data_IF_672671687957
#
_entry.id   IF_672671687957
#
_cell.length_a   1.000
_cell.length_b   1.000
_cell.length_c   1.000
_cell.angle_alpha   90.00
_cell.angle_beta   90.00
_cell.angle_gamma   90.00
#
_symmetry.space_group_name_H-M   'P 1'
#
loop_
_entity.id
_entity.type
_entity.pdbx_description
1 polymer ?
#
# COMPACT_ATOMS: atom_id res chain seq x y z
N UNK A 1 3.38 53.70 17.77
CA UNK A 1 2.43 52.09 18.43
C UNK A 1 1.73 51.26 17.55
N UNK A 2 0.83 51.88 16.71
CA UNK A 2 0.08 51.31 15.50
C UNK A 2 0.93 50.34 14.49
N UNK A 3 1.93 50.94 14.14
CA UNK A 3 3.09 50.65 12.83
C UNK A 3 3.27 48.89 13.30
N UNK A 4 3.60 48.60 15.09
CA UNK A 4 4.46 47.77 15.27
C UNK A 4 2.94 46.36 15.15
N UNK A 5 1.88 47.00 15.27
CA UNK A 5 0.51 45.94 15.28
C UNK A 5 0.64 45.70 14.26
N UNK A 6 0.42 46.25 13.00
CA UNK A 6 0.00 45.62 11.59
C UNK A 6 1.07 45.19 11.67
N UNK A 7 2.35 45.45 11.85
CA UNK A 7 3.56 44.38 11.06
C UNK A 7 3.31 42.68 11.70
N UNK A 8 2.84 43.00 13.25
CA UNK A 8 2.82 41.67 13.64
C UNK A 8 1.89 40.76 13.28
N UNK A 9 0.97 41.05 13.04
CA UNK A 9 -0.85 40.92 12.24
C UNK A 9 -0.60 40.51 11.12
N UNK A 10 0.67 40.75 10.22
CA UNK A 10 0.91 40.50 8.84
C UNK A 10 1.88 39.23 9.04
N UNK A 11 2.57 38.97 9.81
CA UNK A 11 3.35 37.67 10.09
C UNK A 11 2.99 36.85 10.55
N UNK A 12 2.06 37.04 11.58
CA UNK A 12 1.17 36.04 12.42
C UNK A 12 -0.03 35.18 10.77
N UNK A 13 -0.13 36.17 10.26
CA UNK A 13 -1.35 35.75 8.79
C UNK A 13 -0.32 35.03 7.82
N UNK A 14 1.23 35.36 7.83
CA UNK A 14 1.91 34.54 6.78
C UNK A 14 2.26 33.47 7.22
N UNK A 15 2.23 32.95 8.64
CA UNK A 15 2.31 31.71 9.30
C UNK A 15 1.02 31.03 9.26
N UNK A 16 0.03 31.57 9.53
CA UNK A 16 -1.52 30.57 9.22
C UNK A 16 -1.41 30.17 7.74
N UNK A 17 -1.04 30.76 6.64
CA UNK A 17 -1.59 30.14 5.31
C UNK A 17 -0.17 29.55 4.88
N UNK A 18 0.86 29.18 5.40
CA UNK A 18 1.54 28.10 5.32
C UNK A 18 1.39 27.02 5.78
N UNK A 19 0.43 26.47 6.98
CA UNK A 19 -0.02 25.40 7.51
C UNK A 19 -0.74 24.45 6.40
N UNK A 20 -1.31 25.54 5.56
CA UNK A 20 -2.15 24.57 4.78
C UNK A 20 -1.61 24.05 3.27
N UNK A 21 -0.42 24.32 2.97
CA UNK A 21 -0.26 23.83 1.97
C UNK A 21 0.90 22.32 2.30
N UNK A 22 0.47 22.22 3.47
CA UNK A 22 1.66 20.81 3.72
C UNK A 22 0.56 19.75 3.99
N UNK A 23 -0.94 19.95 3.92
CA UNK A 23 -1.97 19.35 3.99
C UNK A 23 -2.75 18.60 1.92
N UNK A 24 -1.52 19.21 1.33
CA UNK A 24 -2.20 18.73 -0.02
C UNK A 24 -1.17 18.33 -1.08
N UNK A 25 0.44 18.45 -0.20
CA UNK A 25 1.65 18.21 -0.10
C UNK A 25 1.46 16.30 0.09
N UNK A 26 0.80 16.20 0.74
CA UNK A 26 0.49 14.61 0.91
C UNK A 26 -0.34 13.76 -0.19
N UNK A 27 -0.86 14.43 -0.96
CA UNK A 27 -1.58 14.02 -1.69
C UNK A 27 -0.68 13.76 -3.19
N UNK A 28 0.76 13.71 -3.19
CA UNK A 28 1.57 13.16 -4.00
C UNK A 28 1.27 11.53 -4.03
N UNK A 29 0.75 11.00 -4.86
CA UNK A 29 0.69 9.77 -5.03
C UNK A 29 1.97 8.98 -5.65
N UNK A 30 2.80 8.92 -5.09
CA UNK A 30 3.82 8.47 -5.21
C UNK A 30 3.78 7.19 -5.38
N UNK A 31 3.22 6.83 -6.57
CA UNK A 31 3.39 4.71 -6.73
C UNK A 31 4.69 4.67 -6.83
N UNK A 32 4.67 4.10 -6.15
CA UNK A 32 6.65 3.39 -6.04
C UNK A 32 6.61 2.84 -7.43
N UNK A 33 5.32 1.86 -7.79
CA UNK A 33 5.57 1.43 -9.42
C UNK A 33 6.01 2.33 -11.01
N UNK A 34 6.12 3.55 -10.40
CA UNK A 34 6.49 4.75 -11.62
C UNK A 34 8.13 5.25 -11.35
N UNK A 35 8.17 5.03 -10.17
CA UNK A 35 10.08 4.88 -10.24
C UNK A 35 10.73 3.58 -9.88
N UNK A 36 11.44 4.08 -11.23
CA UNK A 36 12.90 3.00 -11.17
C UNK A 36 13.85 3.28 -9.92
N UNK A 37 14.21 2.38 -9.21
CA UNK A 37 15.66 2.69 -8.49
C UNK A 37 16.74 2.33 -9.59
N UNK A 38 17.66 3.25 -9.99
CA UNK A 38 19.33 3.25 -10.09
C UNK A 38 19.94 3.58 -9.50
N UNK A 39 21.16 2.51 -8.91
CA UNK A 39 22.22 3.20 -8.42
C UNK A 39 21.36 4.16 -7.19
N UNK A 40 20.52 3.75 -6.06
CA UNK A 40 20.38 4.51 -5.26
C UNK A 40 19.48 6.13 -5.02
N UNK A 41 18.96 6.06 -6.54
CA UNK A 41 18.17 7.37 -7.04
C UNK A 41 16.96 6.95 -7.41
N UNK A 42 15.79 7.41 -7.09
CA UNK A 42 14.54 7.29 -7.68
C UNK A 42 14.37 8.49 -8.56
N UNK A 43 14.01 7.59 -10.35
CA UNK A 43 14.04 8.42 -11.46
C UNK A 43 13.13 8.77 -11.91
N UNK A 44 11.78 9.45 -12.30
CA UNK A 44 10.99 9.51 -12.84
C UNK A 44 10.95 9.50 -14.23
N UNK A 45 10.66 8.39 -14.71
CA UNK A 45 11.42 8.47 -16.81
C UNK A 45 10.22 8.84 -16.62
N UNK A 46 10.32 10.36 -17.42
CA UNK A 46 9.41 10.85 -18.19
C UNK A 46 9.08 9.99 -19.37
N UNK A 47 7.76 9.74 -20.09
CA UNK A 47 7.62 9.29 -21.19
C UNK A 47 8.08 8.15 -21.75
N UNK A 48 8.68 7.08 -20.69
CA UNK A 48 8.82 5.73 -20.93
C UNK A 48 7.82 4.98 -19.95
N UNK A 49 7.27 3.99 -20.07
CA UNK A 49 6.68 2.94 -19.35
C UNK A 49 7.77 2.33 -18.49
N UNK A 50 6.80 2.63 -17.00
CA UNK A 50 7.71 1.66 -16.13
C UNK A 50 8.03 0.57 -16.82
N UNK A 51 9.51 -0.04 -16.47
CA UNK A 51 9.97 -1.22 -16.85
C UNK A 51 8.94 -2.33 -16.63
N UNK A 52 8.94 -3.49 -17.26
CA UNK A 52 8.00 -4.47 -16.48
C UNK A 52 8.73 -5.22 -15.67
N UNK A 53 8.10 -5.53 -14.17
CA UNK A 53 8.61 -6.27 -13.11
C UNK A 53 8.74 -7.55 -13.76
N UNK A 54 10.09 -7.95 -12.90
CA UNK A 54 10.62 -9.35 -13.37
C UNK A 54 10.05 -10.33 -12.45
N UNK A 55 9.56 -10.28 -11.36
CA UNK A 55 8.93 -10.72 -10.33
C UNK A 55 6.85 -10.76 -11.31
N UNK A 56 6.48 -11.62 -11.56
CA UNK A 56 4.66 -11.22 -12.64
C UNK A 56 3.89 -11.43 -11.34
N UNK A 57 2.95 -10.37 -11.08
CA UNK A 57 1.98 -11.06 -10.24
C UNK A 57 0.48 -10.67 -10.42
N UNK A 58 -0.24 -10.67 -10.17
CA UNK A 58 -1.46 -10.89 -10.91
C UNK A 58 -2.63 -11.17 -9.84
N UNK A 59 -3.07 -9.93 -8.91
CA UNK A 59 -3.95 -10.22 -7.91
C UNK A 59 -5.33 -9.06 -8.12
N UNK A 60 -6.01 -9.24 -7.57
CA UNK A 60 -7.57 -8.03 -7.20
C UNK A 60 -6.73 -6.89 -6.87
N UNK A 61 -7.22 -5.70 -7.55
CA UNK A 61 -6.93 -4.32 -6.99
C UNK A 61 -7.42 -3.86 -6.02
N UNK A 62 -8.96 -4.52 -5.80
CA UNK A 62 -9.41 -4.27 -4.81
C UNK A 62 -10.45 -5.45 -4.45
N UNK A 63 -9.93 -5.84 -3.18
CA UNK A 63 -10.68 -7.09 -2.25
C UNK A 63 -11.82 -6.54 -1.78
N UNK A 64 -13.35 -7.37 -1.16
CA UNK A 64 -14.40 -6.68 -0.32
C UNK A 64 -14.27 -8.29 0.89
N UNK A 65 -14.21 -7.62 2.07
CA UNK A 65 -14.16 -8.22 3.36
C UNK A 65 -15.43 -8.11 4.66
N UNK A 66 -15.92 -9.04 5.00
CA UNK A 66 -16.62 -8.44 5.82
C UNK A 66 -16.24 -7.91 7.26
N UNK A 67 -16.23 -7.49 8.03
CA UNK A 67 -15.70 -6.79 9.15
C UNK A 67 -15.88 -8.16 10.30
N UNK A 68 -14.63 -8.01 11.18
CA UNK A 68 -14.50 -9.43 11.78
C UNK A 68 -14.67 -10.98 11.42
N UNK A 69 -14.77 -11.51 10.32
CA UNK A 69 -14.30 -12.13 9.45
C UNK A 69 -13.32 -12.52 8.60
N UNK A 70 -12.55 -13.87 8.89
CA UNK A 70 -11.14 -14.07 7.82
C UNK A 70 -11.65 -14.22 6.11
N UNK A 71 -11.00 -13.30 5.65
CA UNK A 71 -11.41 -13.52 4.24
C UNK A 71 -9.95 -14.15 3.55
N UNK A 72 -10.02 -14.34 2.10
CA UNK A 72 -8.70 -14.88 1.09
C UNK A 72 -8.76 -14.05 0.22
N UNK A 73 -7.52 -13.81 -0.28
CA UNK A 73 -7.20 -13.43 -1.73
C UNK A 73 -6.00 -14.27 -2.27
N UNK A 74 -6.60 -14.57 -3.56
CA UNK A 74 -5.67 -15.54 -4.46
C UNK A 74 -4.84 -14.65 -4.84
N UNK A 75 -3.27 -14.65 -5.19
CA UNK A 75 -2.45 -13.92 -5.73
C UNK A 75 -1.69 -15.12 -6.87
N UNK A 76 -1.88 -14.56 -7.82
CA UNK A 76 -0.82 -15.67 -9.13
C UNK A 76 0.29 -15.13 -9.41
N UNK A 77 1.44 -15.75 -9.18
CA UNK A 77 2.91 -15.11 -9.64
C UNK A 77 3.30 -16.13 -10.40
N UNK A 78 4.40 -15.61 -11.81
CA UNK A 78 5.38 -16.44 -12.28
C UNK A 78 6.94 -15.42 -11.57
N UNK A 79 7.83 -16.72 -11.52
CA UNK A 79 9.22 -15.96 -11.13
C UNK A 79 9.42 -16.22 -12.77
N UNK A 80 10.90 -15.71 -13.10
CA UNK A 80 11.61 -15.62 -13.78
C UNK A 80 12.51 -16.76 -13.91
N UNK A 81 12.96 -17.45 -15.12
CA UNK A 81 13.82 -18.87 -15.03
C UNK A 81 15.01 -18.24 -14.22
N UNK A 82 16.32 -19.36 -13.58
CA UNK A 82 17.07 -19.19 -12.49
C UNK A 82 17.12 -18.27 -11.39
N UNK A 83 15.34 -17.97 -10.71
CA UNK A 83 15.75 -16.93 -9.56
C UNK A 83 15.40 -17.67 -8.46
N UNK A 84 16.28 -17.14 -7.30
CA UNK A 84 16.13 -17.90 -5.99
C UNK A 84 15.77 -17.13 -4.94
N UNK A 85 15.54 -18.17 -3.73
CA UNK A 85 15.23 -17.27 -2.87
C UNK A 85 14.09 -16.64 -2.28
N UNK A 86 13.20 -17.08 -3.43
CA UNK A 86 11.81 -16.02 -3.80
C UNK A 86 10.96 -16.24 -2.96
N UNK A 87 10.07 -15.15 -1.99
CA UNK A 87 9.33 -15.10 -0.93
C UNK A 87 8.26 -13.98 -0.99
N UNK A 88 6.85 -14.02 -0.55
CA UNK A 88 6.29 -12.67 -0.61
C UNK A 88 6.12 -12.44 0.80
N UNK A 89 6.26 -11.48 0.65
CA UNK A 89 6.32 -11.01 2.34
C UNK A 89 5.20 -10.07 2.13
N UNK A 90 4.16 -9.57 3.40
CA UNK A 90 2.88 -9.08 3.55
C UNK A 90 2.96 -8.40 4.70
N UNK A 91 2.35 -6.93 4.33
CA UNK A 91 2.24 -6.27 5.42
C UNK A 91 0.67 -5.05 5.29
N UNK A 92 0.30 -4.79 6.13
CA UNK A 92 -1.30 -4.55 6.23
C UNK A 92 -1.32 -3.10 7.09
N UNK A 93 -2.55 -2.65 6.33
CA UNK A 93 -2.72 -1.27 7.93
C UNK A 93 -3.43 -1.62 8.90
N UNK A 94 -3.68 -0.67 10.08
CA UNK A 94 -3.73 -1.39 11.29
C UNK A 94 -5.54 -2.04 11.32
N UNK A 95 -6.17 -1.15 10.27
CA UNK A 95 -7.28 -2.00 10.40
C UNK A 95 -7.52 -3.92 9.91
N UNK A 96 -6.40 -4.10 9.74
CA UNK A 96 -6.79 -5.39 8.85
C UNK A 96 -5.66 -5.94 9.36
N UNK A 97 -5.63 -7.65 10.14
CA UNK A 97 -5.17 -8.70 10.93
C UNK A 97 -4.02 -9.63 9.79
N UNK A 98 -3.70 -9.73 9.32
CA UNK A 98 -3.21 -10.98 8.24
C UNK A 98 -2.46 -11.86 9.14
N UNK A 99 -2.93 -13.13 8.23
CA UNK A 99 -2.72 -14.79 8.89
C UNK A 99 -1.23 -15.08 8.75
N UNK A 100 -0.78 -14.46 7.94
CA UNK A 100 0.64 -15.21 7.56
C UNK A 100 1.13 -13.81 6.94
N UNK A 101 2.73 -13.82 7.75
CA UNK A 101 3.23 -12.54 7.21
C UNK A 101 4.59 -12.84 6.02
N UNK A 102 4.95 -13.94 5.77
CA UNK A 102 5.26 -14.28 4.82
C UNK A 102 5.02 -15.78 4.14
N UNK A 103 5.33 -15.96 2.91
CA UNK A 103 5.06 -17.10 2.11
C UNK A 103 6.18 -17.15 0.74
N UNK A 104 6.65 -18.70 1.33
CA UNK A 104 8.07 -18.95 0.26
C UNK A 104 6.59 -19.09 -1.32
N UNK A 105 8.01 -18.88 -2.22
CA UNK A 105 6.97 -19.02 -4.02
C UNK A 105 8.26 -19.97 -4.42
N UNK A 106 8.07 -21.65 -4.12
CA UNK A 106 8.80 -22.73 -4.93
C UNK A 106 8.71 -22.96 -5.98
N UNK A 107 7.14 -22.84 -6.23
CA UNK A 107 7.16 -23.12 -7.72
C UNK A 107 7.45 -22.02 -8.83
N UNK A 108 7.98 -22.30 -10.03
CA UNK A 108 8.32 -21.45 -10.71
C UNK A 108 6.91 -20.41 -11.28
N UNK A 109 5.71 -20.96 -11.19
CA UNK A 109 4.13 -20.06 -11.36
C UNK A 109 3.52 -21.18 -10.68
N UNK A 110 2.67 -20.10 -10.03
CA UNK A 110 1.71 -20.83 -8.96
C UNK A 110 0.93 -19.76 -8.54
N UNK A 111 -0.32 -20.47 -7.42
CA UNK A 111 -0.65 -19.34 -6.83
C UNK A 111 -0.87 -19.59 -5.62
N UNK A 112 -0.85 -17.88 -4.53
CA UNK A 112 -0.79 -18.39 -3.10
C UNK A 112 -2.18 -17.87 -2.72
N UNK A 113 -2.84 -18.13 -1.17
CA UNK A 113 -3.61 -17.43 -0.72
C UNK A 113 -3.12 -16.91 0.14
N UNK A 114 -3.49 -15.62 0.42
CA UNK A 114 -3.49 -14.22 1.16
C UNK A 114 -4.47 -14.46 2.33
N UNK A 115 -4.03 -14.79 3.60
CA UNK A 115 -5.39 -14.70 4.46
C UNK A 115 -5.31 -13.60 5.52
N UNK A 116 -6.33 -13.29 5.85
CA UNK A 116 -6.64 -11.66 6.56
C UNK A 116 -7.98 -11.53 7.67
N UNK A 117 -7.67 -11.27 8.20
CA UNK A 117 -8.92 -10.69 8.88
C UNK A 117 -9.32 -8.23 8.97
N UNK A 118 -10.30 -8.24 8.54
CA UNK A 118 -10.90 -6.86 8.52
C UNK A 118 -11.54 -6.56 9.92
N UNK A 119 -10.60 -5.87 10.39
CA UNK A 119 -11.24 -5.65 11.62
C UNK A 119 -11.22 -4.12 12.05
N UNK A 120 -11.30 -3.03 10.97
CA UNK A 120 -11.94 -1.95 11.64
C UNK A 120 -12.42 -1.83 9.96
N UNK A 121 -12.91 -0.59 10.07
CA UNK A 121 -13.53 0.00 8.74
C UNK A 121 -12.76 1.04 8.02
N UNK A 122 -12.99 1.86 7.09
CA UNK A 122 -12.01 2.58 7.11
C UNK A 122 -11.19 2.43 5.49
N UNK A 123 -9.85 3.37 5.30
CA UNK A 123 -8.98 2.73 4.62
C UNK A 123 -8.29 2.03 4.83
N UNK A 124 -8.48 0.42 4.13
CA UNK A 124 -7.04 -0.26 4.20
C UNK A 124 -6.71 -1.17 3.02
N UNK A 125 -5.52 -1.83 3.54
CA UNK A 125 -4.83 -2.28 2.09
C UNK A 125 -3.86 -3.29 2.68
N UNK A 126 -3.74 -4.46 1.95
CA UNK A 126 -2.34 -5.30 2.33
C UNK A 126 -1.39 -4.89 0.86
N UNK A 127 -0.27 -4.22 1.54
CA UNK A 127 0.99 -4.63 0.40
C UNK A 127 1.54 -5.67 0.32
N UNK A 128 1.35 -6.55 -0.72
CA UNK A 128 2.75 -7.58 -1.13
C UNK A 128 3.96 -7.33 -1.66
N UNK A 129 5.10 -7.67 -1.61
CA UNK A 129 5.83 -7.73 -1.68
C UNK A 129 7.08 -8.83 -1.81
N UNK A 130 7.10 -9.02 -3.43
CA UNK A 130 8.20 -10.63 -3.87
C UNK A 130 9.46 -9.95 -3.53
N UNK A 131 10.08 -10.62 -2.93
CA UNK A 131 12.08 -10.11 -2.34
C UNK A 131 12.35 -11.93 -3.24
N UNK A 132 13.39 -11.28 -3.97
CA UNK A 132 14.16 -12.43 -4.16
C UNK A 132 15.56 -12.47 -5.22
N UNK A 133 16.18 -13.35 -5.81
CA UNK A 133 17.10 -13.43 -6.35
C UNK A 133 17.44 -13.28 -7.91
N UNK A 134 17.89 -13.03 -8.63
CA UNK A 134 17.65 -13.01 -10.35
C UNK A 134 19.03 -12.43 -10.82
N UNK A 135 19.70 -13.61 -11.66
CA UNK A 135 20.96 -12.74 -12.14
C UNK A 135 21.98 -12.54 -11.45
N UNK A 136 21.76 -13.10 -10.04
CA UNK A 136 23.02 -12.31 -8.71
C UNK A 136 22.70 -11.19 -8.55
N UNK A 137 21.23 -10.14 -8.67
CA UNK A 137 20.86 -9.52 -8.24
C UNK A 137 19.60 -9.44 -7.42
N UNK A 138 19.79 -9.15 -6.06
CA UNK A 138 18.64 -8.55 -5.81
C UNK A 138 17.51 -8.37 -6.05
N UNK A 139 16.16 -8.55 -6.09
CA UNK A 139 15.00 -7.98 -6.98
C UNK A 139 13.99 -8.10 -5.80
N UNK A 140 13.45 -6.98 -6.39
CA UNK A 140 12.05 -6.55 -5.10
C UNK A 140 11.09 -5.80 -5.66
N UNK A 141 10.13 -6.57 -5.61
CA UNK A 141 8.87 -6.30 -6.78
C UNK A 141 7.72 -5.87 -5.37
N UNK A 142 6.71 -4.24 -5.37
CA UNK A 142 6.05 -4.30 -4.05
C UNK A 142 4.51 -3.94 -5.35
N UNK A 143 3.01 -4.60 -4.58
CA UNK A 143 1.99 -4.23 -5.44
C UNK A 143 1.13 -4.20 -3.78
N UNK A 144 -0.01 -3.20 -4.04
CA UNK A 144 -1.08 -2.93 -2.88
C UNK A 144 -2.52 -3.47 -3.27
N UNK A 145 -2.71 -4.14 -2.60
CA UNK A 145 -4.44 -4.28 -2.62
C UNK A 145 -5.26 -3.58 -1.74
N UNK A 146 -5.96 -2.66 -2.22
CA UNK A 146 -7.33 -2.19 -1.49
C UNK A 146 -8.32 -3.30 -0.32
N UNK A 147 -8.63 -2.96 0.44
CA UNK A 147 -9.62 -3.94 1.04
C UNK A 147 -11.03 -2.48 1.09
N UNK A 148 -11.85 -2.75 0.85
CA UNK A 148 -13.53 -2.92 1.26
C UNK A 148 -14.21 -3.91 2.33
N UNK A 149 -14.39 -2.98 3.19
CA UNK A 149 -15.57 -3.64 3.85
C UNK A 149 -17.08 -3.49 3.25
N UNK A 150 -17.76 -4.96 3.28
CA UNK A 150 -19.01 -5.08 2.97
C UNK A 150 -20.12 -4.42 3.64
N UNK A 151 -20.41 -3.20 2.43
CA UNK A 151 -21.56 -2.49 3.28
C UNK A 151 -22.62 -3.01 4.25
N UNK A 152 -22.78 -3.82 4.42
CA UNK A 152 -23.73 -4.86 5.22
C UNK A 152 -23.22 -4.86 6.69
N UNK A 153 -22.17 -4.92 6.56
CA UNK A 153 -21.02 -5.27 8.04
C UNK A 153 -20.95 -4.27 8.72
N UNK A 154 -21.04 -2.34 7.73
CA UNK A 154 -20.23 -1.78 8.21
C UNK A 154 -22.25 -0.88 9.21
N UNK A 155 -23.25 -1.51 8.63
CA UNK A 155 -24.70 -0.95 9.36
C UNK A 155 -24.58 -1.69 10.45
N UNK A 156 -23.91 -3.11 10.51
CA UNK A 156 -24.13 -4.16 12.01
C UNK A 156 -23.29 -3.09 13.21
N UNK A 157 -22.24 -2.75 12.71
CA UNK A 157 -20.97 -2.00 13.60
C UNK A 157 -21.76 -1.13 14.12
N UNK A 158 -22.37 -0.06 13.61
CA UNK A 158 -22.82 1.25 13.63
C UNK A 158 -23.97 1.19 14.70
N UNK A 159 -25.05 0.24 14.39
CA UNK A 159 -25.83 -0.43 15.41
C UNK A 159 -25.60 -0.88 16.43
N UNK A 160 -24.37 -1.65 16.63
CA UNK A 160 -24.11 -2.12 18.18
C UNK A 160 -23.40 -0.39 18.48
N UNK A 161 -22.49 0.37 18.36
CA UNK A 161 -22.34 1.41 18.73
C UNK A 161 -22.82 2.27 19.36
N UNK A 162 -24.86 2.51 18.60
CA UNK A 162 -25.88 3.24 19.22
C UNK A 162 -26.38 2.87 19.56
N UNK A 163 -26.07 1.76 20.40
CA UNK A 163 -26.98 0.81 22.01
C UNK A 163 -26.82 1.15 23.09
N UNK A 164 -25.30 1.60 23.26
CA UNK A 164 -25.14 2.29 24.84
C UNK A 164 -25.38 3.65 25.25
#
# INVERSE_FOLDING_TARGET
MVQKFISIAVLLYLVLVSSQTAACFNHFYLNPDNYGVVKGTAIKLAGLAPPEPIFKLKHPPVAKATLGEEAEITVEYKRPWRSSNVYMELKSTSGIRLIDDSIALEEFDGSVKVRYSLEKAGLNSITIQVNGEHKGQSITNSRMIYIRANPASIKADSLQVSAQ
#
